data_IF_585306267557
#
_entry.id   IF_585306267557
#
_cell.length_a   1.000
_cell.length_b   1.000
_cell.length_c   1.000
_cell.angle_alpha   90.00
_cell.angle_beta   90.00
_cell.angle_gamma   90.00
#
_symmetry.space_group_name_H-M   'P 1'
#
loop_
_entity.id
_entity.type
_entity.pdbx_description
1 polymer ?
#
# COMPACT_ATOMS: atom_id res chain seq x y z
N UNK A 1 27.56 18.08 -0.93
CA UNK A 1 26.31 17.09 -0.60
C UNK A 1 26.67 15.76 0.29
N UNK A 2 25.82 15.68 1.22
CA UNK A 2 26.30 14.40 2.18
C UNK A 2 24.94 13.25 2.41
N UNK A 3 25.12 12.61 1.45
CA UNK A 3 24.16 11.55 1.66
C UNK A 3 24.54 10.44 2.67
N UNK A 4 23.48 10.19 3.36
CA UNK A 4 23.21 9.08 4.44
C UNK A 4 23.40 7.85 3.47
N UNK A 5 24.68 7.33 4.70
CA UNK A 5 24.92 5.50 4.35
C UNK A 5 24.64 4.41 4.96
N UNK A 6 23.04 4.04 3.81
CA UNK A 6 22.28 3.32 3.91
C UNK A 6 20.72 3.84 4.35
N UNK A 7 20.57 5.29 3.94
CA UNK A 7 19.38 6.06 4.01
C UNK A 7 18.59 6.08 4.95
N UNK A 8 17.41 7.19 5.23
CA UNK A 8 16.98 7.59 6.49
C UNK A 8 17.12 6.87 7.71
N UNK A 9 16.34 5.15 6.88
CA UNK A 9 15.78 4.23 7.64
C UNK A 9 16.85 3.59 8.70
N UNK A 10 17.85 3.25 7.71
CA UNK A 10 18.73 3.33 8.62
C UNK A 10 19.32 3.96 9.78
N UNK A 11 19.70 5.30 9.91
CA UNK A 11 19.54 6.54 10.47
C UNK A 11 19.06 6.10 11.25
N UNK A 12 17.30 6.27 11.32
CA UNK A 12 16.33 5.90 12.55
C UNK A 12 16.72 4.52 13.48
N UNK A 13 17.27 3.34 12.75
CA UNK A 13 17.35 2.33 13.71
C UNK A 13 18.87 2.25 14.10
N UNK A 14 19.50 2.94 13.81
CA UNK A 14 21.10 2.76 14.54
C UNK A 14 21.74 4.16 15.03
N UNK A 15 21.01 5.52 14.66
CA UNK A 15 21.45 6.08 15.60
C UNK A 15 20.76 6.85 17.41
N UNK A 16 21.54 6.50 17.93
CA UNK A 16 20.99 6.76 19.34
C UNK A 16 20.26 8.34 19.72
N UNK A 17 18.86 8.09 19.92
CA UNK A 17 18.29 9.28 20.17
C UNK A 17 18.55 10.34 20.33
N UNK A 18 19.56 10.74 21.79
CA UNK A 18 20.44 11.65 22.15
C UNK A 18 21.46 12.52 21.14
N UNK A 19 21.86 11.74 20.25
CA UNK A 19 22.94 12.27 19.20
C UNK A 19 21.90 12.30 17.55
N UNK A 20 20.72 11.68 17.31
CA UNK A 20 19.74 12.23 16.40
C UNK A 20 19.49 13.50 16.51
N UNK A 21 19.77 14.28 15.37
CA UNK A 21 19.56 15.57 14.65
C UNK A 21 18.30 15.48 13.96
N UNK A 22 17.56 14.56 13.99
CA UNK A 22 15.83 13.84 13.45
C UNK A 22 14.98 14.22 14.00
N UNK A 23 14.09 15.41 14.30
CA UNK A 23 12.78 15.55 15.06
C UNK A 23 11.64 15.08 14.39
N UNK A 24 10.52 14.35 15.53
CA UNK A 24 9.38 14.11 14.64
C UNK A 24 9.31 12.83 13.47
N UNK A 25 8.62 12.86 12.67
CA UNK A 25 8.40 11.26 12.52
C UNK A 25 8.88 11.39 10.45
N UNK A 26 9.60 10.42 10.36
CA UNK A 26 9.38 9.75 8.59
C UNK A 26 8.38 9.43 8.20
N UNK A 27 7.56 10.09 7.22
CA UNK A 27 6.48 9.34 6.34
C UNK A 27 7.34 8.23 5.51
N UNK A 28 6.75 6.76 5.52
CA UNK A 28 7.14 6.07 4.60
C UNK A 28 6.33 4.84 3.75
N UNK A 29 5.91 5.26 2.63
CA UNK A 29 5.13 4.65 1.36
C UNK A 29 4.26 3.74 2.03
N UNK A 30 5.27 2.56 2.34
CA UNK A 30 5.17 0.97 2.63
C UNK A 30 4.16 0.66 3.81
N UNK A 31 3.14 1.35 3.65
CA UNK A 31 1.93 0.97 4.46
C UNK A 31 2.53 0.82 6.22
N UNK A 32 3.67 1.46 6.57
CA UNK A 32 4.36 2.01 7.91
C UNK A 32 3.86 3.28 8.23
N UNK A 33 3.35 4.63 7.12
CA UNK A 33 2.84 5.83 7.42
C UNK A 33 3.92 6.82 7.47
N UNK A 34 3.86 6.36 9.17
CA UNK A 34 5.24 7.25 10.43
C UNK A 34 6.02 6.19 10.80
N UNK A 35 7.28 7.07 10.69
CA UNK A 35 8.38 6.11 11.43
C UNK A 35 9.04 7.15 12.53
N UNK A 36 9.17 6.68 13.86
CA UNK A 36 10.40 7.70 14.23
C UNK A 36 11.62 6.45 14.86
N UNK A 37 12.15 7.44 15.55
CA UNK A 37 13.33 6.72 16.06
C UNK A 37 13.09 5.16 16.19
N UNK A 38 14.34 4.63 16.22
CA UNK A 38 13.86 2.74 16.37
C UNK A 38 13.23 2.39 15.75
N UNK A 39 12.83 3.04 14.46
CA UNK A 39 11.65 2.65 13.48
C UNK A 39 10.56 2.19 14.57
N UNK A 40 10.23 2.92 15.67
CA UNK A 40 9.01 3.05 16.02
C UNK A 40 7.45 3.42 14.86
N UNK A 41 6.23 2.82 15.51
CA UNK A 41 5.19 3.67 14.26
C UNK A 41 5.14 4.48 14.69
N UNK A 42 4.62 5.21 13.83
CA UNK A 42 4.38 6.95 14.03
C UNK A 42 3.15 7.01 13.93
N UNK A 43 2.44 8.58 14.20
CA UNK A 43 1.24 8.82 14.78
C UNK A 43 0.00 9.05 13.50
N UNK A 44 0.58 9.63 12.69
CA UNK A 44 -0.01 9.24 11.21
C UNK A 44 -0.59 8.88 10.13
N UNK A 45 -1.55 8.70 9.57
CA UNK A 45 -2.34 7.64 8.78
C UNK A 45 -2.21 7.75 7.77
N UNK A 46 -1.96 7.56 6.57
CA UNK A 46 -2.09 7.30 5.30
C UNK A 46 -3.92 7.83 4.81
N UNK A 47 -3.75 9.16 3.83
CA UNK A 47 -5.44 9.44 3.28
C UNK A 47 -4.75 8.23 1.99
N UNK A 48 -6.02 7.69 1.38
CA UNK A 48 -5.60 6.54 0.25
C UNK A 48 -6.86 7.46 -0.73
N UNK A 49 -7.41 8.63 -0.43
CA UNK A 49 -8.12 9.64 -1.82
C UNK A 49 -6.26 10.45 -2.11
N UNK A 50 -5.89 11.11 -1.17
CA UNK A 50 -4.59 12.24 -2.16
C UNK A 50 -3.59 11.43 -1.41
N UNK A 51 -3.38 10.51 -1.00
CA UNK A 51 -1.86 10.35 -0.36
C UNK A 51 -1.19 10.83 0.05
N UNK A 52 -1.44 11.79 1.15
CA UNK A 52 -1.33 12.69 2.26
C UNK A 52 -0.94 12.20 3.41
N UNK A 53 -0.14 11.87 4.17
CA UNK A 53 -0.30 11.73 6.09
C UNK A 53 -1.25 12.41 6.28
N UNK A 54 -2.23 11.63 7.43
CA UNK A 54 -3.22 12.82 7.91
C UNK A 54 -3.11 11.99 9.61
N UNK A 55 -3.24 13.08 10.79
CA UNK A 55 -3.06 13.29 11.93
C UNK A 55 -4.56 12.86 12.60
N UNK A 56 -4.03 12.34 13.51
CA UNK A 56 -5.41 12.18 14.39
C UNK A 56 -6.93 12.72 14.35
N UNK A 57 -6.42 13.98 14.29
CA UNK A 57 -7.16 15.17 14.44
C UNK A 57 -8.02 15.45 12.82
N UNK A 58 -7.06 14.99 11.95
CA UNK A 58 -7.76 15.34 10.74
C UNK A 58 -8.68 13.93 10.12
N UNK A 59 -8.03 12.72 11.16
CA UNK A 59 -8.98 11.46 10.89
C UNK A 59 -10.59 11.97 11.97
N UNK A 60 -10.69 12.17 12.89
CA UNK A 60 -11.80 12.81 13.64
C UNK A 60 -12.54 14.07 13.02
N UNK A 61 -12.26 14.40 11.72
CA UNK A 61 -12.76 15.43 10.99
C UNK A 61 -14.25 14.83 10.74
N UNK A 62 -15.36 15.31 10.27
CA UNK A 62 -16.68 14.60 9.88
C UNK A 62 -16.55 14.75 7.98
N UNK A 63 -15.56 15.37 7.95
CA UNK A 63 -15.09 15.03 6.23
C UNK A 63 -14.18 13.89 6.05
N UNK A 64 -13.73 13.30 7.42
CA UNK A 64 -12.69 12.02 6.59
C UNK A 64 -13.91 11.09 6.57
N UNK A 65 -13.56 10.62 5.49
CA UNK A 65 -14.15 8.63 5.33
C UNK A 65 -12.59 8.53 5.13
N UNK A 66 -12.95 6.94 5.65
CA UNK A 66 -11.77 5.68 5.76
C UNK A 66 -11.74 5.33 3.98
N UNK A 67 -10.36 5.20 3.74
CA UNK A 67 -10.38 4.76 2.22
C UNK A 67 -10.74 5.54 0.99
N UNK A 68 -11.28 7.05 1.66
CA UNK A 68 -12.03 7.55 0.36
C UNK A 68 -11.64 9.47 0.52
N UNK A 69 -11.52 10.03 1.34
CA UNK A 69 -11.17 11.38 1.70
C UNK A 69 -11.06 11.54 2.83
N UNK A 70 -9.97 12.91 3.12
CA UNK A 70 -9.66 13.36 4.15
C UNK A 70 -10.32 15.04 4.02
N UNK A 71 -9.95 16.03 5.38
CA UNK A 71 -10.13 17.16 5.66
C UNK A 71 -9.30 18.19 4.21
N UNK A 72 -7.96 18.02 3.94
CA UNK A 72 -7.19 17.78 3.31
C UNK A 72 -7.70 17.63 1.37
N UNK A 73 -8.38 16.49 1.31
CA UNK A 73 -8.75 16.20 -0.22
C UNK A 73 -10.65 16.01 -0.65
N UNK A 74 -11.43 16.52 0.54
CA UNK A 74 -12.51 16.84 0.71
C UNK A 74 -12.73 17.88 -0.30
N UNK A 75 -14.07 17.52 -1.78
CA UNK A 75 -14.49 17.77 -2.40
C UNK A 75 -13.52 18.28 -3.57
N UNK A 76 -12.57 17.56 -3.71
CA UNK A 76 -11.39 17.61 -4.95
C UNK A 76 -11.23 16.56 -5.69
N UNK A 77 -12.02 15.34 -5.48
CA UNK A 77 -12.35 14.78 -6.26
C UNK A 77 -13.92 14.41 -7.41
N UNK A 78 -13.73 13.68 -8.26
CA UNK A 78 -14.48 13.68 -9.12
C UNK A 78 -15.51 12.46 -8.61
N UNK A 79 -17.05 12.35 -8.75
CA UNK A 79 -18.01 11.14 -8.42
C UNK A 79 -17.32 9.58 -8.77
N UNK A 80 -16.76 9.69 -10.08
CA UNK A 80 -16.18 8.53 -10.60
C UNK A 80 -14.88 7.88 -9.58
N UNK A 81 -14.05 9.09 -9.73
CA UNK A 81 -12.95 8.78 -8.45
C UNK A 81 -13.26 8.46 -7.00
N UNK A 82 -14.50 8.92 -6.19
CA UNK A 82 -14.57 8.99 -5.73
C UNK A 82 -15.58 7.14 -5.27
N UNK A 83 -15.86 6.86 -5.83
CA UNK A 83 -16.54 5.67 -6.31
C UNK A 83 -15.55 4.47 -6.60
N UNK A 84 -14.79 4.58 -7.05
CA UNK A 84 -13.47 3.80 -7.35
C UNK A 84 -12.92 3.48 -6.49
N UNK A 85 -12.92 4.71 -5.30
CA UNK A 85 -11.93 4.73 -4.03
C UNK A 85 -12.82 3.85 -2.91
N UNK A 86 -14.39 3.80 -2.34
CA UNK A 86 -15.22 3.20 -2.43
C UNK A 86 -14.93 2.07 -2.78
N UNK A 87 -15.13 1.44 -3.79
CA UNK A 87 -15.14 0.23 -4.15
C UNK A 87 -13.79 -0.66 -3.52
N UNK A 88 -12.64 0.07 -3.92
CA UNK A 88 -11.24 -0.42 -3.06
C UNK A 88 -11.61 -0.32 -1.92
N UNK A 89 -11.77 0.77 -0.99
CA UNK A 89 -11.64 0.45 0.17
C UNK A 89 -12.85 -0.98 0.79
N UNK A 90 -13.73 -1.07 0.08
CA UNK A 90 -14.98 -2.15 0.58
C UNK A 90 -14.09 -3.42 0.18
N UNK A 91 -13.31 -3.90 -0.97
CA UNK A 91 -12.43 -5.06 -1.14
C UNK A 91 -11.53 -5.27 0.08
N UNK A 92 -10.59 -4.12 0.31
CA UNK A 92 -9.83 -4.02 1.03
C UNK A 92 -10.28 -4.60 2.65
N UNK A 93 -11.67 -4.24 3.00
CA UNK A 93 -12.34 -4.60 4.24
C UNK A 93 -12.55 -5.91 4.07
N UNK A 94 -13.33 -6.38 2.82
CA UNK A 94 -13.40 -7.73 2.97
C UNK A 94 -12.49 -8.94 3.04
N UNK A 95 -11.40 -8.59 2.38
CA UNK A 95 -10.29 -9.22 2.47
C UNK A 95 -9.73 -9.15 3.82
N UNK A 96 -9.63 -8.29 4.46
CA UNK A 96 -8.93 -8.36 6.00
C UNK A 96 -9.99 -9.08 6.49
N UNK A 97 -11.62 -9.34 6.50
CA UNK A 97 -12.26 -9.80 7.18
C UNK A 97 -12.60 -11.28 7.03
N UNK A 98 -11.86 -11.56 5.74
CA UNK A 98 -11.71 -12.83 5.31
C UNK A 98 -10.19 -13.28 5.42
N UNK A 99 -9.53 -12.88 6.14
CA UNK A 99 -8.22 -13.08 6.22
C UNK A 99 -7.29 -13.50 5.18
N UNK A 100 -7.46 -12.62 4.13
CA UNK A 100 -7.38 -12.97 2.65
C UNK A 100 -6.07 -11.89 2.24
N UNK A 101 -5.36 -12.23 1.37
CA UNK A 101 -4.23 -11.24 0.67
C UNK A 101 -5.16 -10.51 -0.54
N UNK A 102 -5.02 -8.80 -0.52
CA UNK A 102 -5.54 -8.30 -1.08
C UNK A 102 -5.10 -7.34 -2.02
N UNK A 103 -4.07 -7.05 -1.30
CA UNK A 103 -2.89 -6.01 -2.52
C UNK A 103 -1.72 -7.32 -2.74
N UNK A 104 -1.32 -7.25 -4.13
CA UNK A 104 -0.12 -8.11 -4.10
C UNK A 104 -0.70 -9.36 -4.52
N UNK A 105 -1.75 -10.14 -4.27
CA UNK A 105 -2.37 -11.30 -4.22
C UNK A 105 -1.83 -11.83 -5.58
N UNK A 106 -1.17 -12.90 -5.72
CA UNK A 106 -1.63 -14.31 -6.89
C UNK A 106 -2.98 -14.33 -7.33
N UNK A 107 -3.69 -14.07 -8.45
CA UNK A 107 -4.44 -14.91 -9.18
C UNK A 107 -4.74 -15.53 -9.53
N UNK A 108 -4.79 -16.76 -8.73
CA UNK A 108 -4.72 -18.22 -9.43
C UNK A 108 -6.03 -17.72 -10.23
N UNK A 109 -6.00 -17.84 -11.79
CA UNK A 109 -6.67 -18.78 -12.37
C UNK A 109 -6.94 -19.60 -12.43
N UNK A 110 -8.49 -19.97 -12.32
CA UNK A 110 -9.40 -20.94 -11.47
C UNK A 110 -9.66 -21.56 -13.20
N UNK A 111 -9.00 -22.63 -13.98
CA UNK A 111 -9.35 -23.21 -14.85
C UNK A 111 -11.04 -23.54 -14.89
N UNK A 112 -11.60 -23.16 -16.23
CA UNK A 112 -13.01 -23.58 -16.01
C UNK A 112 -13.24 -24.94 -16.79
N UNK A 113 -13.11 -26.20 -16.04
CA UNK A 113 -13.42 -27.17 -16.63
C UNK A 113 -14.52 -27.32 -17.34
N UNK A 114 -14.17 -26.76 -18.23
CA UNK A 114 -15.54 -27.37 -19.51
C UNK A 114 -15.29 -26.36 -20.73
N UNK A 115 -14.45 -26.07 -21.21
CA UNK A 115 -13.63 -25.93 -22.73
C UNK A 115 -13.18 -26.80 -23.23
N UNK A 116 -14.37 -27.74 -24.17
CA UNK A 116 -13.90 -28.40 -25.16
C UNK A 116 -12.49 -28.51 -25.67
N UNK A 117 -11.56 -29.58 -25.59
CA UNK A 117 -10.31 -28.92 -26.66
C UNK A 117 -10.41 -29.37 -28.01
N UNK A 118 -9.50 -28.46 -28.80
CA UNK A 118 -9.53 -27.96 -29.88
C UNK A 118 -8.38 -29.14 -30.65
N UNK A 119 -8.66 -30.45 -31.38
CA UNK A 119 -7.92 -31.34 -31.76
C UNK A 119 -7.29 -30.98 -32.56
N UNK A 120 -5.92 -30.25 -32.62
CA UNK A 120 -4.83 -30.35 -33.75
C UNK A 120 -3.90 -29.67 -32.96
N UNK A 121 -2.92 -30.15 -33.17
CA UNK A 121 -1.59 -31.38 -33.67
C UNK A 121 -0.13 -30.52 -33.47
N UNK A 122 -0.08 -31.50 -32.67
CA UNK A 122 1.32 -31.90 -32.11
C UNK A 122 2.50 -31.18 -33.64
N UNK A 123 3.57 -30.99 -32.89
CA UNK A 123 5.58 -31.53 -33.89
C UNK A 123 6.36 -31.21 -32.69
N UNK A 124 6.69 -31.91 -32.26
CA UNK A 124 8.37 -32.06 -31.35
C UNK A 124 9.15 -32.42 -32.50
N UNK A 125 10.21 -30.94 -32.37
CA UNK A 125 11.76 -31.28 -32.43
C UNK A 125 12.35 -31.05 -30.95
N UNK A 126 12.57 -32.26 -30.73
CA UNK A 126 13.88 -32.20 -29.63
C UNK A 126 15.10 -32.05 -29.87
N UNK A 127 15.73 -32.39 -28.77
CA UNK A 127 17.45 -32.68 -28.67
C UNK A 127 18.48 -31.36 -29.25
N UNK A 128 19.43 -31.38 -28.60
CA UNK A 128 20.08 -32.19 -27.19
C UNK A 128 21.34 -31.31 -26.77
N UNK A 129 21.47 -31.12 -25.44
CA UNK A 129 23.01 -31.38 -24.63
C UNK A 129 23.41 -30.17 -25.15
N UNK A 130 24.19 -29.31 -23.93
CA UNK A 130 25.27 -29.41 -22.84
C UNK A 130 24.91 -28.34 -21.97
#
# INVERSE_FOLDING_TARGET
MYHLQGGILKYLETMPAERSLWQGECFVFDERVAVGQGLSPGTHALCYGCRLPISAADMASPLYRPGVSCPHCHGSKTPEQLHGFEERHRQVALARERHQQHVGAKVVRRRVDGATADPAGDSAHGSARR
#
